data_IF_663251733612
#
_entry.id   IF_663251733612
#
_cell.length_a   1.000
_cell.length_b   1.000
_cell.length_c   1.000
_cell.angle_alpha   90.00
_cell.angle_beta   90.00
_cell.angle_gamma   90.00
#
_symmetry.space_group_name_H-M   'P 1'
#
loop_
_entity.id
_entity.type
_entity.pdbx_description
1 polymer ?
#
# COMPACT_ATOMS: atom_id res chain seq x y z
N UNK A 1 24.37 17.22 1.65
CA UNK A 1 23.60 16.07 2.47
C UNK A 1 22.43 16.33 3.30
N UNK A 2 21.99 17.18 3.63
CA UNK A 2 20.90 17.54 4.51
C UNK A 2 19.77 17.69 3.98
N UNK A 3 19.96 18.07 2.82
CA UNK A 3 18.71 18.12 1.48
C UNK A 3 17.90 16.63 0.76
N UNK A 4 19.09 16.13 0.83
CA UNK A 4 19.14 14.07 0.48
C UNK A 4 18.23 13.21 1.55
N UNK A 5 18.38 13.87 2.74
CA UNK A 5 18.00 13.04 3.86
C UNK A 5 16.87 13.51 4.71
N UNK A 6 16.33 15.10 4.06
CA UNK A 6 14.94 15.48 4.56
C UNK A 6 14.02 15.37 3.46
N UNK A 7 14.41 14.93 2.11
CA UNK A 7 13.47 14.14 1.16
C UNK A 7 13.51 12.77 0.81
N UNK A 8 14.46 11.66 1.31
CA UNK A 8 15.08 10.43 0.99
C UNK A 8 13.50 9.86 1.57
N UNK A 9 12.40 10.11 2.07
CA UNK A 9 11.46 9.57 2.42
C UNK A 9 10.23 9.42 1.08
N UNK A 10 10.42 10.51 0.13
CA UNK A 10 10.02 10.67 -0.94
C UNK A 10 10.05 9.48 -2.01
N UNK A 11 11.58 8.86 -1.99
CA UNK A 11 11.89 7.12 -2.64
C UNK A 11 11.05 6.60 -2.27
N UNK A 12 10.30 5.78 -0.68
CA UNK A 12 9.59 4.91 -0.20
C UNK A 12 8.09 5.66 -1.04
N UNK A 13 7.72 6.57 -0.75
CA UNK A 13 6.36 7.08 -1.31
C UNK A 13 6.24 6.71 -2.36
N UNK A 14 7.14 7.41 -3.57
CA UNK A 14 7.36 6.91 -4.85
C UNK A 14 7.02 5.83 -5.60
N UNK A 15 8.05 5.09 -4.73
CA UNK A 15 8.05 3.84 -4.84
C UNK A 15 6.77 2.89 -4.88
N UNK A 16 6.24 3.00 -3.99
CA UNK A 16 4.81 2.40 -3.33
C UNK A 16 3.90 3.04 -4.31
N UNK A 17 3.20 4.46 -4.30
CA UNK A 17 2.11 4.75 -5.08
C UNK A 17 2.61 4.17 -6.46
N UNK A 18 3.55 3.93 -7.31
CA UNK A 18 3.54 3.50 -8.40
C UNK A 18 3.67 2.28 -8.92
N UNK A 19 4.01 1.51 -7.32
CA UNK A 19 3.41 0.00 -7.69
C UNK A 19 1.94 -0.10 -7.56
N UNK A 20 1.28 0.87 -6.83
CA UNK A 20 0.02 0.13 -6.34
C UNK A 20 -1.20 1.42 -7.84
N UNK A 21 -0.51 2.38 -8.01
CA UNK A 21 -1.30 2.66 -9.62
C UNK A 21 -1.02 1.94 -10.39
N UNK A 22 -0.01 1.11 -10.69
CA UNK A 22 -0.40 0.32 -11.80
C UNK A 22 -0.78 -0.78 -11.42
N UNK A 23 -0.87 -1.51 -10.26
CA UNK A 23 -1.37 -2.42 -9.91
C UNK A 23 -3.13 -2.08 -9.37
N UNK A 24 -3.26 -1.13 -8.82
CA UNK A 24 -4.59 -1.58 -8.89
C UNK A 24 -5.60 -0.75 -9.60
N UNK A 25 -5.13 0.19 -10.53
CA UNK A 25 -5.44 0.87 -11.97
C UNK A 25 -6.56 -0.10 -12.61
N UNK A 26 -5.89 -1.44 -13.16
CA UNK A 26 -6.44 -2.18 -13.96
C UNK A 26 -7.38 -3.26 -13.01
N UNK A 27 -7.41 -2.91 -12.01
CA UNK A 27 -8.62 -4.11 -11.01
C UNK A 27 -10.13 -2.83 -10.73
N UNK A 28 -9.96 -1.78 -11.39
CA UNK A 28 -10.91 -1.20 -10.76
C UNK A 28 -12.12 -1.93 -11.71
N UNK A 29 -13.48 -1.93 -11.09
CA UNK A 29 -14.24 -2.33 -11.91
C UNK A 29 -14.14 -4.09 -11.77
N UNK A 30 -13.14 -4.89 -11.29
CA UNK A 30 -13.45 -6.17 -11.49
C UNK A 30 -12.77 -6.53 -10.10
N UNK A 31 -13.43 -7.77 -9.95
CA UNK A 31 -13.21 -9.12 -8.49
C UNK A 31 -11.88 -9.39 -8.64
N UNK A 32 -11.00 -9.61 -7.80
CA UNK A 32 -10.02 -10.50 -7.78
C UNK A 32 -10.24 -11.18 -6.71
N UNK A 33 -8.73 -11.94 -6.79
CA UNK A 33 -8.72 -13.68 -6.04
C UNK A 33 -10.00 -13.98 -5.30
N UNK A 34 -10.64 -14.10 -6.12
CA UNK A 34 -11.91 -14.76 -5.69
C UNK A 34 -12.43 -14.61 -4.58
N UNK A 35 -12.53 -13.47 -4.57
CA UNK A 35 -13.34 -12.62 -2.91
C UNK A 35 -14.75 -12.11 -2.74
N UNK A 36 -15.20 -12.99 -4.44
CA UNK A 36 -16.97 -12.22 -4.80
C UNK A 36 -16.94 -10.81 -4.02
N UNK A 37 -17.74 -10.35 -3.94
CA UNK A 37 -17.99 -8.84 -3.91
C UNK A 37 -16.84 -7.83 -3.33
N UNK A 38 -15.89 -8.62 -2.29
CA UNK A 38 -14.96 -8.00 -1.70
C UNK A 38 -13.36 -7.77 -2.11
N UNK A 39 -13.85 -8.78 -3.67
CA UNK A 39 -12.38 -8.38 -4.75
C UNK A 39 -12.65 -7.43 -4.99
N UNK A 40 -14.01 -6.04 -5.29
CA UNK A 40 -13.80 -5.52 -5.92
C UNK A 40 -13.02 -4.00 -4.94
N UNK A 41 -13.29 -4.15 -4.21
CA UNK A 41 -12.70 -3.17 -3.03
C UNK A 41 -10.99 -2.73 -3.20
N UNK A 42 -10.54 -4.27 -3.60
CA UNK A 42 -8.73 -4.20 -3.69
C UNK A 42 -8.44 -3.23 -4.74
N UNK A 43 -8.85 -3.11 -5.72
CA UNK A 43 -8.40 -2.12 -6.95
C UNK A 43 -8.38 -0.74 -6.31
N UNK A 44 -9.78 -0.17 -5.68
CA UNK A 44 -10.21 1.21 -4.93
C UNK A 44 -8.63 1.19 -4.19
N UNK A 45 -8.55 0.37 -3.54
CA UNK A 45 -7.74 0.57 -2.30
C UNK A 45 -6.37 0.81 -2.06
N UNK A 46 -6.14 -0.04 -3.53
CA UNK A 46 -4.54 0.29 -3.70
C UNK A 46 -4.63 1.52 -4.27
N UNK A 47 -5.20 1.83 -5.18
CA UNK A 47 -5.24 3.15 -6.07
C UNK A 47 -5.70 4.21 -5.34
N UNK A 48 -6.76 4.23 -4.67
CA UNK A 48 -6.94 5.48 -3.46
C UNK A 48 -5.73 5.95 -2.43
N UNK A 49 -5.57 4.42 -1.96
CA UNK A 49 -4.29 4.54 -0.91
C UNK A 49 -2.92 5.30 -1.76
N UNK A 50 -2.62 4.29 -2.66
CA UNK A 50 -1.52 5.50 -3.47
C UNK A 50 -1.27 6.54 -3.68
N UNK A 51 -2.67 7.36 -4.02
CA UNK A 51 -2.84 8.83 -4.42
C UNK A 51 -3.06 9.42 -3.10
N UNK A 52 -3.06 8.70 -1.81
CA UNK A 52 -3.64 9.69 -0.57
C UNK A 52 -2.03 9.52 -0.03
N UNK A 53 -1.49 8.88 -0.65
CA UNK A 53 -0.14 8.36 0.05
C UNK A 53 0.63 9.44 -0.04
N UNK A 54 0.54 10.18 -1.41
CA UNK A 54 1.43 11.45 -2.05
C UNK A 54 0.64 12.15 -1.92
N UNK A 55 -0.56 12.29 -2.20
CA UNK A 55 -0.75 13.79 -2.36
C UNK A 55 -0.56 14.54 -0.03
N UNK A 56 -0.99 13.05 0.59
CA UNK A 56 -0.50 13.48 1.78
C UNK A 56 0.43 13.66 2.14
N UNK A 57 1.51 13.48 1.79
CA UNK A 57 3.18 13.82 1.77
C UNK A 57 3.22 15.65 1.74
N UNK A 58 2.44 16.15 0.54
CA UNK A 58 2.30 17.57 0.13
C UNK A 58 1.54 18.15 1.15
N UNK A 59 0.16 17.74 1.41
CA UNK A 59 -1.17 18.47 1.97
C UNK A 59 -1.01 18.64 3.57
N UNK A 60 -1.39 16.97 3.96
CA UNK A 60 -1.56 17.00 5.55
C UNK A 60 -1.24 15.50 5.81
N UNK A 61 -0.76 15.10 7.06
CA UNK A 61 0.10 13.72 7.81
C UNK A 61 -1.65 12.95 8.00
N UNK A 62 -2.77 13.31 7.99
CA UNK A 62 -3.48 12.24 8.07
C UNK A 62 -3.80 11.83 6.73
N UNK A 63 -3.96 12.09 6.06
CA UNK A 63 -4.16 11.64 4.25
C UNK A 63 -3.17 10.66 3.72
N UNK A 64 -1.50 11.08 4.22
CA UNK A 64 -0.51 9.80 4.95
C UNK A 64 -1.03 8.66 5.25
N UNK A 65 -1.52 9.12 6.81
CA UNK A 65 -1.83 7.62 7.33
C UNK A 65 -3.31 7.14 6.85
N UNK A 66 -4.10 7.49 6.40
CA UNK A 66 -5.39 6.88 5.77
C UNK A 66 -4.55 6.31 4.53
N UNK A 67 -4.21 6.71 3.59
CA UNK A 67 -3.53 6.11 2.00
C UNK A 67 -2.64 4.97 2.36
N UNK A 68 -1.36 5.21 3.55
CA UNK A 68 -0.89 3.83 4.04
C UNK A 68 -1.74 2.88 4.34
N UNK A 69 -2.90 3.18 5.07
CA UNK A 69 -4.04 2.01 6.05
C UNK A 69 -4.59 1.58 5.17
N UNK A 70 -4.98 2.06 3.65
CA UNK A 70 -5.76 1.30 2.80
C UNK A 70 -4.98 0.46 2.29
N UNK A 71 -3.93 0.99 1.49
CA UNK A 71 -2.37 0.09 1.45
C UNK A 71 -2.14 -1.65 1.97
N UNK A 72 -1.93 -0.79 3.66
CA UNK A 72 -1.94 -2.00 4.71
C UNK A 72 -2.70 -3.09 4.61
N UNK A 73 -4.56 -2.79 4.50
CA UNK A 73 -5.60 -3.54 4.68
C UNK A 73 -5.11 -4.21 3.90
N UNK A 74 -4.75 -3.97 2.50
CA UNK A 74 -4.95 -5.19 1.29
C UNK A 74 -3.54 -5.83 1.27
N UNK A 75 -2.41 -5.64 1.92
CA UNK A 75 -1.59 -6.43 2.11
C UNK A 75 -1.20 -7.40 3.01
N UNK A 76 -2.04 -7.53 4.14
CA UNK A 76 -2.50 -8.45 5.25
C UNK A 76 -3.61 -8.89 4.41
N UNK A 77 -4.57 -8.70 3.59
CA UNK A 77 -5.54 -9.72 2.93
C UNK A 77 -4.90 -10.17 2.20
N UNK A 78 -3.56 -9.98 1.63
CA UNK A 78 -3.00 -10.76 0.50
C UNK A 78 -1.99 -11.51 0.92
N UNK A 79 -1.78 -11.34 2.46
CA UNK A 79 -0.50 -12.04 3.04
C UNK A 79 -1.76 -13.21 3.64
N UNK A 80 -2.93 -13.59 4.27
CA UNK A 80 -3.93 -14.16 4.18
C UNK A 80 -3.66 -15.25 3.41
N UNK A 81 -4.87 -14.49 2.02
CA UNK A 81 -4.34 -15.09 0.79
C UNK A 81 -3.38 -16.23 0.19
N UNK A 82 -2.29 -16.04 0.16
CA UNK A 82 -1.26 -16.71 -0.23
C UNK A 82 -1.45 -18.08 1.07
N UNK A 83 -0.59 -17.40 2.39
CA UNK A 83 -0.03 -18.55 3.16
C UNK A 83 -1.39 -19.33 3.55
N UNK A 84 -3.07 -18.63 3.50
CA UNK A 84 -4.08 -19.65 4.27
C UNK A 84 -5.12 -19.95 3.45
N UNK A 85 -5.58 -19.48 2.17
CA UNK A 85 -6.21 -20.08 1.36
C UNK A 85 -6.06 -20.80 -0.10
N UNK A 86 -3.62 -20.26 -0.65
CA UNK A 86 -3.66 -20.56 -1.69
C UNK A 86 -3.02 -21.32 -1.25
N UNK A 87 -2.60 -22.09 -0.01
CA UNK A 87 -1.39 -22.39 0.81
C UNK A 87 0.06 -22.12 0.17
N UNK A 88 0.27 -21.46 -0.42
CA UNK A 88 1.73 -20.87 -1.12
C UNK A 88 2.83 -21.03 0.61
N UNK A 89 3.69 -21.19 -0.50
CA UNK A 89 5.00 -20.81 0.76
C UNK A 89 5.62 -19.60 1.10
N UNK A 90 6.04 -19.64 2.28
CA UNK A 90 6.42 -17.87 3.10
C UNK A 90 6.96 -17.09 2.47
N UNK A 91 7.91 -17.64 1.35
CA UNK A 91 9.13 -16.70 0.09
C UNK A 91 7.50 -16.31 -0.93
N UNK A 92 6.52 -16.55 -0.76
CA UNK A 92 5.16 -15.80 -1.99
C UNK A 92 4.98 -14.47 -1.35
N UNK A 93 5.32 -14.21 -0.26
CA UNK A 93 4.57 -12.77 0.70
C UNK A 93 5.88 -12.41 0.89
N UNK A 94 6.80 -12.13 0.63
CA UNK A 94 8.42 -11.40 0.93
C UNK A 94 8.27 -10.15 0.58
N UNK A 95 6.94 -9.29 -0.61
CA UNK A 95 7.15 -8.48 -1.03
C UNK A 95 5.90 -7.84 0.06
N UNK A 96 4.94 -8.02 0.35
CA UNK A 96 3.71 -7.67 0.87
C UNK A 96 3.98 -7.75 2.34
N UNK A 97 5.02 -8.39 2.91
CA UNK A 97 5.58 -7.79 3.94
C UNK A 97 6.59 -6.52 4.24
N UNK A 98 7.13 -6.06 3.50
CA UNK A 98 8.01 -5.46 2.73
C UNK A 98 7.45 -4.09 3.11
N UNK A 99 6.70 -4.14 1.94
CA UNK A 99 4.98 -3.06 1.58
C UNK A 99 4.70 -2.91 3.17
N UNK A 100 3.82 -4.12 3.18
CA UNK A 100 3.13 -3.44 5.12
C UNK A 100 4.16 -2.90 6.14
N UNK A 101 5.16 -3.48 6.32
CA UNK A 101 6.34 -2.77 7.59
C UNK A 101 6.02 -1.34 6.94
N UNK A 102 6.53 -0.91 5.33
CA UNK A 102 6.48 0.21 5.16
C UNK A 102 5.13 1.32 5.65
N UNK A 103 4.11 0.59 5.22
CA UNK A 103 2.84 1.40 5.59
C UNK A 103 2.22 1.74 6.73
N UNK A 104 3.07 1.04 7.71
CA UNK A 104 3.25 0.94 9.21
C UNK A 104 3.91 1.79 9.25
N UNK A 105 5.31 2.16 9.16
CA UNK A 105 6.16 2.96 9.01
C UNK A 105 5.44 4.45 8.86
N UNK A 106 4.84 4.67 7.75
CA UNK A 106 3.98 6.13 7.51
C UNK A 106 2.92 5.94 8.49
N UNK A 107 1.74 5.21 8.75
CA UNK A 107 0.65 4.98 10.01
C UNK A 107 1.34 5.69 10.81
N UNK A 108 2.71 5.36 11.65
CA UNK A 108 2.94 5.91 12.43
C UNK A 108 3.82 6.98 13.05
N UNK A 109 4.56 7.15 11.90
CA UNK A 109 5.28 8.63 11.41
C UNK A 109 4.39 9.21 11.01
N UNK A 110 3.34 9.13 10.09
CA UNK A 110 2.49 10.44 9.48
C UNK A 110 3.88 11.06 8.19
N UNK A 111 3.91 12.29 8.48
CA UNK A 111 4.51 13.12 7.69
C UNK A 111 6.06 13.51 8.38
N UNK A 112 6.11 13.00 9.60
CA UNK A 112 7.71 13.17 10.40
C UNK A 112 8.33 12.36 10.16
N UNK A 113 8.79 11.92 9.37
CA UNK A 113 9.59 11.28 8.25
C UNK A 113 11.08 12.27 7.79
#
# INVERSE_FOLDING_TARGET
>A
MNIIVKNIHWLIRISLASTFIYHGYPKLGVSVANLGYLGYLVGPFELFGAIFLILGGFLYENLTRAGSLLIAVIMIGAIYMHLFKWNDHLSSVEWQFLILANCIFFIIRGNKV
#
